data_IF_848775272097
#
_entry.id   IF_848775272097
#
_cell.length_a   1.000
_cell.length_b   1.000
_cell.length_c   1.000
_cell.angle_alpha   90.00
_cell.angle_beta   90.00
_cell.angle_gamma   90.00
#
_symmetry.space_group_name_H-M   'P 1'
#
loop_
_entity.id
_entity.type
_entity.pdbx_description
1 polymer ?
#
# COMPACT_ATOMS: atom_id res chain seq x y z
N UNK A 1 -8.16 -7.52 0.49
CA UNK A 1 -7.05 -6.67 1.89
C UNK A 1 -5.84 -7.07 1.09
N UNK A 2 -5.17 -5.64 1.58
CA UNK A 2 -3.66 -5.85 1.51
C UNK A 2 -3.14 -5.34 2.63
N UNK A 3 -2.15 -6.52 3.48
CA UNK A 3 -1.48 -6.11 4.57
C UNK A 3 -0.91 -5.13 4.44
N UNK A 4 -0.83 -4.00 5.65
CA UNK A 4 0.19 -3.16 5.91
C UNK A 4 1.42 -3.30 7.33
N UNK A 5 2.33 -3.07 6.50
CA UNK A 5 3.83 -3.30 7.70
C UNK A 5 4.02 -2.08 8.05
N UNK A 6 4.11 -1.88 9.28
CA UNK A 6 4.22 -0.22 9.84
C UNK A 6 5.74 -0.17 10.03
N UNK A 7 6.48 -1.08 9.86
CA UNK A 7 8.19 -1.16 10.30
C UNK A 7 8.75 -0.79 8.76
N UNK A 8 8.15 -1.12 7.89
CA UNK A 8 9.20 -1.30 6.44
C UNK A 8 7.98 0.07 5.59
N UNK A 9 6.67 0.71 6.36
CA UNK A 9 5.92 1.34 5.26
C UNK A 9 5.41 0.57 4.29
N UNK A 10 5.22 -0.53 4.38
CA UNK A 10 4.55 -1.47 3.17
C UNK A 10 3.42 -1.76 2.91
N UNK A 11 2.89 -1.61 1.82
CA UNK A 11 2.11 -2.73 1.79
C UNK A 11 2.08 -4.25 0.75
N UNK A 12 1.54 -5.10 0.87
CA UNK A 12 1.57 -6.72 0.96
C UNK A 12 0.36 -6.95 -0.02
N UNK A 13 0.08 -7.81 -0.58
CA UNK A 13 -0.80 -8.41 -1.08
C UNK A 13 -0.40 -9.89 -1.51
N UNK A 14 -1.39 -11.01 -1.38
CA UNK A 14 -0.71 -12.37 -1.95
C UNK A 14 -0.62 -12.61 -3.28
N UNK A 15 0.36 -13.20 -3.99
CA UNK A 15 0.49 -13.08 -5.40
C UNK A 15 -0.06 -14.62 -6.18
N UNK A 16 -0.62 -14.71 -6.87
CA UNK A 16 -0.88 -16.36 -7.14
C UNK A 16 0.22 -17.14 -7.65
N UNK A 17 1.62 -16.80 -7.86
CA UNK A 17 2.53 -17.49 -7.80
C UNK A 17 3.09 -18.19 -6.58
N UNK A 18 2.67 -17.78 -5.09
CA UNK A 18 3.10 -18.55 -4.23
C UNK A 18 4.08 -17.22 -3.27
N UNK A 19 4.66 -16.33 -3.42
CA UNK A 19 5.18 -14.49 -3.51
C UNK A 19 3.80 -13.76 -2.98
N UNK A 20 4.88 -12.96 -2.50
CA UNK A 20 3.52 -11.66 -2.42
C UNK A 20 4.04 -10.29 -3.13
N UNK A 21 2.91 -9.12 -3.44
CA UNK A 21 2.94 -8.16 -4.10
C UNK A 21 3.71 -7.34 -2.98
N UNK A 22 4.34 -5.98 -3.08
CA UNK A 22 4.79 -5.50 -2.09
C UNK A 22 4.92 -3.71 -2.93
N UNK A 23 4.12 -2.82 -2.45
CA UNK A 23 4.39 -0.99 -2.55
C UNK A 23 4.33 -0.39 -1.21
N UNK A 24 5.13 0.51 -1.66
CA UNK A 24 5.24 1.43 -0.19
C UNK A 24 4.34 2.66 -0.17
N UNK A 25 4.31 2.87 0.57
CA UNK A 25 2.98 3.96 1.03
C UNK A 25 3.48 5.13 0.39
N UNK A 26 4.94 5.38 0.45
CA UNK A 26 5.66 6.72 -0.34
C UNK A 26 5.19 6.31 -1.71
N UNK A 27 5.08 5.25 -2.20
CA UNK A 27 4.89 5.15 -3.35
C UNK A 27 3.41 5.74 -3.97
N UNK A 28 2.87 5.24 -3.23
CA UNK A 28 1.07 5.65 -3.30
C UNK A 28 1.11 7.21 -2.69
N UNK A 29 1.97 7.61 -1.84
CA UNK A 29 1.71 8.67 -2.03
C UNK A 29 2.27 10.08 -2.96
N UNK A 30 3.12 9.30 -3.81
CA UNK A 30 3.56 9.78 -5.16
C UNK A 30 2.67 9.84 -6.25
N UNK A 31 1.85 8.80 -6.13
CA UNK A 31 0.76 8.71 -7.21
C UNK A 31 1.16 7.30 -7.96
N UNK A 32 1.96 6.17 -7.36
CA UNK A 32 2.67 4.87 -8.05
C UNK A 32 1.72 4.40 -7.49
N UNK A 33 0.88 3.70 -8.59
CA UNK A 33 -0.37 2.85 -7.79
C UNK A 33 -0.25 1.28 -8.48
N UNK A 34 1.32 0.73 -8.91
CA UNK A 34 1.74 -0.43 -9.17
C UNK A 34 2.38 -1.25 -8.12
N UNK A 35 1.64 -2.06 -7.49
CA UNK A 35 2.40 -2.87 -6.46
C UNK A 35 3.03 -4.16 -7.75
N UNK A 36 4.10 -4.81 -6.90
CA UNK A 36 5.21 -5.51 -7.90
C UNK A 36 5.36 -6.82 -7.00
N UNK A 37 5.72 -7.67 -7.59
CA UNK A 37 6.20 -9.18 -7.24
C UNK A 37 7.60 -9.51 -7.61
N UNK A 38 8.78 -9.75 -6.58
CA UNK A 38 9.77 -9.99 -6.30
C UNK A 38 10.09 -11.64 -7.16
N UNK A 39 8.86 -12.21 -7.09
CA UNK A 39 8.98 -13.92 -8.02
C UNK A 39 8.48 -13.75 -9.10
N UNK A 40 7.15 -13.16 -9.46
CA UNK A 40 6.16 -13.24 -10.49
C UNK A 40 6.28 -11.60 -10.94
N UNK A 41 7.19 -11.38 -11.85
CA UNK A 41 7.32 -10.07 -12.63
C UNK A 41 5.73 -9.78 -13.29
N UNK A 42 4.75 -9.92 -12.88
CA UNK A 42 2.87 -9.50 -12.60
C UNK A 42 3.43 -7.99 -12.23
N UNK A 43 2.35 -7.12 -12.37
CA UNK A 43 1.96 -5.98 -11.80
C UNK A 43 0.68 -5.93 -11.77
N UNK A 44 0.16 -5.30 -10.41
CA UNK A 44 -1.05 -5.26 -9.85
C UNK A 44 -1.71 -3.68 -9.96
N UNK A 45 -2.19 -3.06 -10.46
CA UNK A 45 -2.74 -1.78 -10.31
C UNK A 45 -3.62 -1.89 -8.79
N UNK A 46 -3.37 -1.28 -7.49
CA UNK A 46 -3.35 -0.21 -6.02
C UNK A 46 -4.79 0.63 -7.11
N UNK A 47 -6.16 0.06 -6.18
CA UNK A 47 -6.94 1.11 -5.86
C UNK A 47 -7.10 1.62 -4.54
N UNK A 48 -6.75 2.72 -4.26
CA UNK A 48 -6.83 3.50 -3.00
C UNK A 48 -7.30 4.79 -3.28
N UNK A 49 -7.33 5.72 -2.04
CA UNK A 49 -7.95 7.16 -2.38
C UNK A 49 -6.92 8.06 -1.54
N UNK A 50 -6.36 8.59 -1.93
CA UNK A 50 -5.53 9.67 -1.53
C UNK A 50 -6.18 10.59 -0.43
N UNK A 51 -7.39 10.46 0.23
CA UNK A 51 -8.24 11.22 0.83
C UNK A 51 -8.12 9.98 2.27
N UNK A 52 -7.78 9.13 2.43
CA UNK A 52 -7.81 8.13 2.96
C UNK A 52 -5.94 8.21 4.36
N UNK A 53 -5.51 8.69 3.15
CA UNK A 53 -3.79 9.10 3.65
C UNK A 53 -3.53 10.65 4.32
N UNK A 54 -4.33 11.68 4.47
CA UNK A 54 -4.65 12.60 4.45
C UNK A 54 -5.96 13.05 5.74
N UNK A 55 -5.45 13.27 6.62
CA UNK A 55 -6.11 13.96 7.43
C UNK A 55 -7.22 15.73 7.08
N UNK A 56 -8.42 15.94 7.37
CA UNK A 56 -8.98 17.31 7.08
C UNK A 56 -8.08 18.33 6.89
N UNK A 57 -6.87 18.37 7.59
CA UNK A 57 -6.25 19.51 8.02
C UNK A 57 -4.91 19.36 6.89
N UNK A 58 -5.29 18.39 5.85
CA UNK A 58 -3.96 18.19 4.74
C UNK A 58 -2.77 17.47 5.71
N UNK A 59 -2.91 17.20 6.71
CA UNK A 59 -1.56 16.30 7.81
C UNK A 59 -1.85 15.08 6.85
N UNK A 60 0.06 14.52 6.71
CA UNK A 60 -0.24 12.95 6.32
C UNK A 60 -0.77 12.31 7.70
N UNK A 61 -1.91 11.46 7.60
CA UNK A 61 -2.07 11.00 8.71
C UNK A 61 -0.92 9.67 9.04
N UNK A 62 -0.41 10.25 10.13
CA UNK A 62 0.84 9.70 11.26
C UNK A 62 0.40 8.11 11.69
N UNK A 63 1.24 7.35 11.27
CA UNK A 63 0.68 5.81 10.99
C UNK A 63 0.41 5.21 12.80
N UNK A 64 0.02 5.93 13.55
CA UNK A 64 -0.09 5.46 14.86
C UNK A 64 -1.85 4.98 14.75
N UNK A 65 -2.87 5.28 14.14
CA UNK A 65 -4.29 4.91 14.37
C UNK A 65 -5.19 4.26 12.78
N UNK A 66 -5.35 3.01 12.97
CA UNK A 66 -5.62 1.77 12.39
C UNK A 66 -5.36 2.22 11.00
N UNK A 67 -5.58 0.75 10.30
CA UNK A 67 -5.25 0.08 9.45
C UNK A 67 -6.83 -0.47 8.99
N UNK A 68 -7.68 0.94 8.29
CA UNK A 68 -8.82 -0.08 7.70
C UNK A 68 -8.71 -0.74 6.46
N UNK A 69 -8.86 -1.80 6.93
CA UNK A 69 -8.94 -2.70 6.08
C UNK A 69 -10.28 -3.04 4.93
N UNK A 70 -9.92 -3.81 3.65
CA UNK A 70 -11.17 -3.64 2.79
C UNK A 70 -10.89 -4.56 2.29
#
# INVERSE_FOLDING_TARGET
DFEFDEETQTYHYPCPCGDRFEITMTDLLDGEDIARCSSCSLMVRVIYDLDDFYDKNQKPISLEQEAIAV
#
